data_IF_458374967857
#
_entry.id   IF_458374967857
#
_cell.length_a   1.000
_cell.length_b   1.000
_cell.length_c   1.000
_cell.angle_alpha   90.00
_cell.angle_beta   90.00
_cell.angle_gamma   90.00
#
_symmetry.space_group_name_H-M   'P 1'
#
loop_
_entity.id
_entity.type
_entity.pdbx_description
1 polymer ?
#
# COMPACT_ATOMS: atom_id res chain seq x y z
N UNK A 1 -6.89 10.46 15.79
CA UNK A 1 -6.66 8.91 15.57
C UNK A 1 -6.01 8.63 14.36
N UNK A 2 -4.38 7.96 14.64
CA UNK A 2 -4.38 7.76 13.10
C UNK A 2 -4.53 5.83 12.81
N UNK A 3 -4.96 5.61 11.34
CA UNK A 3 -5.35 4.56 11.43
C UNK A 3 -4.23 3.51 10.67
N UNK A 4 -4.66 2.14 10.95
CA UNK A 4 -3.40 1.42 10.49
C UNK A 4 -3.14 1.86 8.93
N UNK A 5 -2.26 1.04 8.83
CA UNK A 5 -2.06 1.18 6.91
C UNK A 5 -2.51 0.30 6.26
N UNK A 6 -2.95 -1.21 7.14
CA UNK A 6 -4.22 -1.99 6.62
C UNK A 6 -5.45 -1.50 5.80
N UNK A 7 -6.16 -0.57 6.57
CA UNK A 7 -7.18 0.13 5.92
C UNK A 7 -6.85 1.95 5.24
N UNK A 8 -5.83 1.81 5.13
CA UNK A 8 -5.17 2.81 3.63
C UNK A 8 -6.00 2.60 2.25
N UNK A 9 -6.37 3.17 1.53
CA UNK A 9 -6.13 3.25 0.32
C UNK A 9 -5.09 2.84 -1.06
N UNK A 10 -3.99 3.00 -0.22
CA UNK A 10 -2.76 3.36 -0.84
C UNK A 10 -2.10 2.18 -0.68
N UNK A 11 -2.50 1.21 0.99
CA UNK A 11 -1.63 -0.37 0.63
C UNK A 11 -2.60 -0.78 -0.20
N UNK A 12 -1.49 -2.38 -0.49
CA UNK A 12 -1.75 -3.33 -1.44
C UNK A 12 -1.10 -4.24 -0.64
N UNK A 13 -1.56 -5.71 -0.45
CA UNK A 13 -0.75 -6.69 0.36
C UNK A 13 -0.07 -7.20 -0.57
N UNK A 14 1.24 -7.69 -0.12
CA UNK A 14 1.89 -8.52 -1.03
C UNK A 14 1.20 -9.86 -1.57
N UNK A 15 0.65 -9.90 -3.08
CA UNK A 15 0.53 -11.22 -3.35
C UNK A 15 1.04 -12.48 -3.43
N UNK A 16 2.83 -12.11 -3.52
CA UNK A 16 3.86 -13.21 -3.52
C UNK A 16 3.42 -14.14 -2.00
N UNK A 17 3.38 -13.18 -1.13
CA UNK A 17 3.22 -13.49 0.52
C UNK A 17 2.10 -13.14 1.16
N UNK A 18 1.17 -13.88 0.87
CA UNK A 18 -0.13 -13.17 1.88
C UNK A 18 0.13 -13.78 3.17
N UNK A 19 0.73 -14.42 3.60
CA UNK A 19 1.03 -14.94 5.20
C UNK A 19 1.64 -13.92 5.80
N UNK A 20 2.25 -12.91 5.10
CA UNK A 20 3.26 -11.71 5.60
C UNK A 20 2.34 -10.78 6.14
N UNK A 21 2.73 -10.17 7.29
CA UNK A 21 2.24 -9.01 7.71
C UNK A 21 2.78 -7.79 7.70
N UNK A 22 3.06 -7.74 5.99
CA UNK A 22 3.78 -6.58 4.75
C UNK A 22 2.82 -6.49 4.01
N UNK A 23 3.08 -5.11 3.55
CA UNK A 23 2.67 -4.88 2.10
C UNK A 23 3.13 -3.63 1.64
N UNK A 24 2.83 -3.18 0.53
CA UNK A 24 3.31 -1.93 -0.47
C UNK A 24 2.39 -0.82 -0.33
N UNK A 25 3.13 0.15 0.25
CA UNK A 25 2.53 2.02 -0.01
C UNK A 25 2.15 2.23 -1.18
N UNK A 26 1.61 2.69 -2.29
CA UNK A 26 1.17 3.10 -3.45
C UNK A 26 0.65 4.62 -3.00
N UNK A 27 1.31 5.47 -2.03
CA UNK A 27 1.05 6.77 -1.93
C UNK A 27 1.86 7.94 -3.15
N UNK A 28 3.23 7.46 -3.18
CA UNK A 28 3.99 8.01 -4.22
C UNK A 28 4.04 6.98 -5.09
N UNK A 29 4.16 7.01 -6.62
CA UNK A 29 5.09 6.38 -7.47
C UNK A 29 6.55 6.30 -7.27
N UNK A 30 6.76 5.47 -7.45
CA UNK A 30 8.31 4.67 -7.44
C UNK A 30 8.97 5.56 -7.99
N UNK A 31 9.53 6.66 -7.45
CA UNK A 31 10.90 7.30 -8.22
C UNK A 31 12.09 5.94 -8.80
N UNK A 32 11.61 5.26 -10.04
CA UNK A 32 12.42 4.60 -10.71
C UNK A 32 14.05 5.29 -10.79
N UNK A 33 14.66 4.65 -9.99
CA UNK A 33 16.39 4.87 -10.41
C UNK A 33 16.55 3.44 -11.32
N UNK A 34 17.34 3.60 -12.16
CA UNK A 34 17.88 2.49 -12.83
C UNK A 34 18.72 1.36 -12.40
N UNK A 35 18.56 0.57 -11.49
CA UNK A 35 18.80 -0.71 -10.75
C UNK A 35 18.65 -1.99 -11.35
N UNK A 36 19.65 -2.59 -11.86
CA UNK A 36 19.31 -3.79 -12.32
C UNK A 36 19.57 -4.98 -11.36
N UNK A 37 18.55 -4.86 -10.92
CA UNK A 37 17.84 -6.43 -9.94
C UNK A 37 16.41 -6.34 -10.17
N UNK A 38 16.49 -7.49 -10.10
CA UNK A 38 14.97 -8.70 -9.63
C UNK A 38 14.09 -8.08 -8.38
N UNK A 39 13.32 -6.84 -8.66
CA UNK A 39 12.01 -6.54 -7.56
C UNK A 39 11.31 -7.16 -7.85
N UNK A 40 10.54 -7.65 -7.06
CA UNK A 40 9.19 -7.97 -6.90
C UNK A 40 8.47 -6.75 -7.08
N UNK A 41 8.47 -5.15 -6.49
CA UNK A 41 8.18 -3.77 -6.74
C UNK A 41 8.73 -3.11 -6.17
N UNK A 42 8.96 -1.71 -7.00
CA UNK A 42 9.12 -0.41 -6.93
C UNK A 42 8.54 0.07 -6.17
N UNK A 43 7.79 -0.43 -5.39
CA UNK A 43 6.76 0.70 -3.95
C UNK A 43 7.47 -0.15 -2.72
N UNK A 44 7.76 1.11 -1.35
CA UNK A 44 8.26 0.75 -0.25
C UNK A 44 7.52 -0.22 0.43
N UNK A 45 8.00 -1.11 0.92
CA UNK A 45 7.22 -2.43 1.66
C UNK A 45 7.17 -1.60 3.06
N UNK A 46 5.96 -1.74 3.64
CA UNK A 46 5.23 -0.98 5.03
C UNK A 46 4.77 -2.34 6.01
N UNK A 47 4.31 -2.36 6.92
CA UNK A 47 3.73 -3.70 7.75
C UNK A 47 2.28 -2.78 7.89
N UNK A 48 1.45 -3.89 7.99
CA UNK A 48 0.22 -3.79 7.85
C UNK A 48 -0.47 -2.66 9.52
N UNK A 49 0.00 -3.02 10.92
CA UNK A 49 -0.26 -1.98 12.13
C UNK A 49 0.27 -0.79 11.89
N UNK A 50 0.80 -0.59 11.16
CA UNK A 50 1.73 0.58 11.03
C UNK A 50 0.97 1.76 10.82
N UNK A 51 1.34 2.82 11.42
CA UNK A 51 0.54 4.13 11.03
C UNK A 51 1.18 5.81 10.09
N UNK A 52 0.69 6.10 9.82
CA UNK A 52 1.22 6.97 9.20
C UNK A 52 0.74 8.52 9.15
N UNK A 53 0.86 9.69 9.02
CA UNK A 53 0.18 10.78 8.72
C UNK A 53 -0.63 11.05 7.30
N UNK A 54 -0.44 10.46 6.33
CA UNK A 54 -1.39 10.47 5.00
C UNK A 54 -2.16 9.38 4.56
N UNK A 55 -2.37 8.69 6.13
CA UNK A 55 -4.08 8.15 5.80
C UNK A 55 -5.17 8.23 5.05
N UNK A 56 -5.36 7.78 3.91
CA UNK A 56 -6.68 8.05 3.10
C UNK A 56 -7.47 6.71 3.30
N UNK A 57 -8.96 7.07 4.58
CA UNK A 57 -9.67 5.77 4.06
C UNK A 57 -10.07 4.96 2.61
N UNK A 58 -10.02 3.90 2.68
CA UNK A 58 -10.53 3.53 1.27
C UNK A 58 -12.07 3.47 1.80
N UNK A 59 -12.57 4.57 1.23
CA UNK A 59 -14.18 4.94 1.04
C UNK A 59 -14.70 3.63 0.27
N UNK A 60 -16.28 3.37 1.17
CA UNK A 60 -17.16 2.67 0.39
C UNK A 60 -17.60 3.34 -0.98
N UNK A 61 -16.89 3.17 -2.28
CA UNK A 61 -17.06 3.70 -3.33
C UNK A 61 -18.70 2.68 -3.69
N UNK A 62 -19.98 4.12 -2.77
CA UNK A 62 -20.94 3.65 -3.76
C UNK A 62 -20.81 3.55 -4.95
N UNK A 63 -21.30 2.56 -5.43
CA UNK A 63 -21.48 2.26 -6.96
C UNK A 63 -22.40 2.90 -7.59
N UNK A 64 -21.49 3.83 -8.42
CA UNK A 64 -22.15 4.77 -9.05
C UNK A 64 -23.19 4.32 -9.60
N UNK A 65 -24.60 3.84 -10.10
CA UNK A 65 -25.76 3.16 -10.71
C UNK A 65 -25.77 4.41 -11.87
N UNK A 66 -25.48 4.21 -12.62
CA UNK A 66 -25.82 4.89 -13.70
C UNK A 66 -26.67 4.47 -14.65
#
# INVERSE_FOLDING_TARGET
MMKPCLSCIFFKKDKALPEAKSGFCHRYPPTVFLIEQDFRTLFPPVRDEFTCGEHKSAGNRKPRVR
#
